data_IF_243675519935
#
_entry.id   IF_243675519935
#
_cell.length_a   1.000
_cell.length_b   1.000
_cell.length_c   1.000
_cell.angle_alpha   90.00
_cell.angle_beta   90.00
_cell.angle_gamma   90.00
#
_symmetry.space_group_name_H-M   'P 1'
#
loop_
_entity.id
_entity.type
_entity.pdbx_description
1 polymer ?
#
# COMPACT_ATOMS: atom_id res chain seq x y z
N UNK A 1 2.91 -18.19 -17.38
CA UNK A 1 2.87 -18.21 -15.83
C UNK A 1 4.21 -18.33 -15.75
N UNK A 2 5.14 -18.29 -15.32
CA UNK A 2 6.69 -18.87 -14.96
C UNK A 2 6.66 -18.96 -13.46
N UNK A 3 6.42 -20.83 -13.41
CA UNK A 3 6.74 -21.27 -12.20
C UNK A 3 8.43 -21.22 -11.66
N UNK A 4 8.57 -20.67 -10.45
CA UNK A 4 9.49 -20.21 -10.01
C UNK A 4 9.21 -20.71 -8.19
N UNK A 5 10.08 -21.27 -8.14
CA UNK A 5 10.87 -21.24 -5.82
C UNK A 5 10.74 -19.73 -5.48
N UNK A 6 10.16 -19.26 -4.75
CA UNK A 6 10.33 -18.31 -3.88
C UNK A 6 11.03 -18.55 -2.51
N UNK A 7 12.13 -17.89 -2.08
CA UNK A 7 12.91 -18.14 -1.43
C UNK A 7 12.96 -16.63 0.03
N UNK A 8 13.11 -17.01 1.10
CA UNK A 8 13.13 -16.58 2.14
C UNK A 8 14.49 -16.14 2.30
N UNK A 9 14.82 -15.25 2.35
CA UNK A 9 16.75 -14.84 3.04
C UNK A 9 16.53 -14.18 4.18
N UNK A 10 17.76 -14.88 5.41
CA UNK A 10 17.82 -14.00 6.34
C UNK A 10 19.28 -13.65 6.55
N UNK A 11 19.37 -12.98 6.12
CA UNK A 11 21.13 -12.60 6.50
C UNK A 11 21.84 -12.50 7.89
N UNK A 12 21.05 -12.52 9.20
CA UNK A 12 21.30 -12.47 10.35
C UNK A 12 19.93 -12.30 11.25
N UNK A 13 18.79 -13.02 10.81
CA UNK A 13 17.56 -12.86 10.89
C UNK A 13 17.24 -14.33 12.26
N UNK A 14 16.02 -13.86 13.07
CA UNK A 14 15.49 -15.21 13.83
C UNK A 14 15.50 -16.18 12.99
N UNK A 15 15.73 -17.57 13.42
CA UNK A 15 15.86 -19.03 12.91
C UNK A 15 14.75 -18.80 11.56
N UNK A 16 14.86 -19.03 10.67
CA UNK A 16 13.85 -19.76 9.70
C UNK A 16 13.47 -21.09 10.07
N UNK A 17 13.59 -21.50 11.17
CA UNK A 17 13.77 -22.88 11.38
C UNK A 17 12.10 -23.18 12.38
N UNK A 18 11.52 -21.73 13.13
CA UNK A 18 10.21 -22.20 13.53
C UNK A 18 9.79 -22.05 12.44
N UNK A 19 9.68 -20.75 11.00
CA UNK A 19 8.95 -20.57 9.96
C UNK A 19 8.61 -21.83 9.18
N UNK A 20 9.88 -22.19 9.05
CA UNK A 20 9.48 -23.99 8.41
C UNK A 20 8.32 -24.84 9.03
N UNK A 21 8.64 -24.69 10.14
CA UNK A 21 8.05 -25.73 11.24
C UNK A 21 6.42 -25.44 10.95
N UNK A 22 6.22 -24.13 10.90
CA UNK A 22 4.50 -23.72 10.83
C UNK A 22 4.35 -24.32 9.38
N UNK A 23 5.63 -23.80 8.33
CA UNK A 23 4.89 -23.92 6.90
C UNK A 23 4.89 -25.49 6.27
N UNK A 24 5.23 -26.09 7.49
CA UNK A 24 5.46 -27.86 6.94
C UNK A 24 4.04 -28.13 7.89
N UNK A 25 3.63 -27.89 8.60
CA UNK A 25 2.74 -28.10 9.95
C UNK A 25 1.36 -27.58 9.05
N UNK A 26 1.51 -26.81 8.01
CA UNK A 26 0.32 -26.19 7.04
C UNK A 26 0.40 -26.93 5.68
N UNK A 27 1.03 -28.03 5.67
CA UNK A 27 1.42 -29.14 4.64
C UNK A 27 2.06 -28.45 3.22
N UNK A 28 2.94 -26.85 3.91
CA UNK A 28 3.11 -26.12 2.52
C UNK A 28 4.58 -26.50 1.77
N UNK A 29 5.18 -26.66 0.98
CA UNK A 29 6.27 -27.25 0.80
C UNK A 29 7.56 -26.69 0.68
N UNK A 30 7.69 -26.40 2.12
CA UNK A 30 9.01 -25.73 2.40
C UNK A 30 10.20 -26.56 2.79
N UNK A 31 11.46 -25.82 2.68
CA UNK A 31 12.75 -26.51 3.02
C UNK A 31 13.73 -25.41 3.32
N UNK A 32 15.26 -25.81 4.34
CA UNK A 32 16.02 -25.31 4.73
C UNK A 32 17.23 -25.31 3.47
N UNK A 33 17.58 -24.07 2.87
CA UNK A 33 18.33 -23.98 1.86
C UNK A 33 19.55 -23.19 1.81
N UNK A 34 20.77 -23.85 1.62
CA UNK A 34 21.91 -22.89 1.11
C UNK A 34 21.98 -22.11 -0.03
N UNK A 35 21.47 -21.32 -0.01
CA UNK A 35 21.76 -20.29 -1.65
C UNK A 35 23.10 -20.40 -2.48
N UNK A 36 23.31 -20.75 -3.32
CA UNK A 36 24.48 -21.22 -4.11
C UNK A 36 24.42 -20.17 -5.08
N UNK A 37 25.76 -19.39 -5.84
CA UNK A 37 25.37 -18.29 -7.12
C UNK A 37 24.82 -17.19 -7.01
N UNK A 38 24.42 -16.74 -5.54
CA UNK A 38 23.99 -15.57 -6.05
C UNK A 38 24.98 -14.19 -5.76
N UNK A 39 25.00 -13.53 -6.26
CA UNK A 39 26.18 -12.20 -6.39
C UNK A 39 26.02 -11.43 -5.16
N UNK A 40 25.34 -11.94 -3.63
CA UNK A 40 25.49 -11.51 -2.41
C UNK A 40 25.36 -12.50 -1.76
N UNK A 41 25.92 -12.76 -0.45
CA UNK A 41 26.15 -14.07 0.64
C UNK A 41 24.56 -13.47 1.27
N UNK A 42 24.18 -14.90 1.19
CA UNK A 42 22.94 -15.49 2.31
C UNK A 42 23.46 -16.28 2.99
N UNK A 43 23.36 -16.52 4.39
CA UNK A 43 23.56 -17.54 5.37
C UNK A 43 22.53 -18.65 5.40
N UNK A 44 21.64 -18.52 5.19
CA UNK A 44 20.18 -19.61 5.13
C UNK A 44 19.02 -18.91 4.44
N UNK A 45 18.36 -19.59 3.75
CA UNK A 45 17.11 -19.14 3.18
C UNK A 45 15.88 -20.41 3.47
N UNK A 46 14.50 -19.94 3.39
CA UNK A 46 13.42 -20.85 3.34
C UNK A 46 13.12 -20.84 2.15
N UNK A 47 12.95 -21.85 1.52
CA UNK A 47 12.28 -22.30 0.21
C UNK A 47 11.25 -22.69 -0.16
N UNK A 48 10.59 -21.55 -0.59
CA UNK A 48 9.10 -22.48 -0.79
C UNK A 48 8.93 -22.84 -2.72
N UNK A 49 8.77 -24.14 -2.57
CA UNK A 49 8.82 -24.98 -3.92
C UNK A 49 7.30 -24.79 -4.51
N UNK A 50 7.33 -24.70 -6.21
CA UNK A 50 6.17 -25.10 -6.64
C UNK A 50 5.45 -23.17 -6.95
N UNK A 51 5.76 -22.42 -6.79
CA UNK A 51 5.65 -20.87 -6.84
C UNK A 51 5.43 -21.18 -8.26
N UNK A 52 4.94 -19.30 -8.19
CA UNK A 52 4.45 -18.69 -9.26
C UNK A 52 4.64 -17.46 -9.43
N UNK A 53 5.10 -16.70 -10.42
CA UNK A 53 4.60 -15.40 -10.57
C UNK A 53 4.51 -14.80 -11.86
N UNK A 54 3.00 -14.12 -11.91
CA UNK A 54 2.60 -13.54 -13.37
C UNK A 54 2.49 -11.79 -13.48
N UNK A 55 2.01 -11.92 -14.43
CA UNK A 55 1.79 -10.85 -15.12
C UNK A 55 0.51 -10.29 -14.79
N UNK A 56 -0.38 -9.60 -13.86
CA UNK A 56 -1.18 -9.27 -13.51
C UNK A 56 -2.33 -8.75 -14.69
N UNK A 57 -1.74 -7.69 -15.71
CA UNK A 57 -2.23 -7.22 -16.84
C UNK A 57 -2.89 -7.93 -18.10
N UNK A 58 -2.12 -8.72 -18.04
CA UNK A 58 -2.78 -10.38 -19.23
C UNK A 58 -4.06 -10.64 -18.27
N UNK A 59 -3.66 -11.16 -17.44
CA UNK A 59 -4.42 -12.07 -16.14
C UNK A 59 -5.58 -11.55 -16.32
N UNK A 60 -5.88 -9.76 -16.11
CA UNK A 60 -6.85 -9.03 -15.93
C UNK A 60 -7.77 -9.20 -17.50
N UNK A 61 -6.97 -9.40 -18.37
CA UNK A 61 -7.56 -8.50 -19.80
C UNK A 61 -7.99 -10.06 -20.38
N UNK A 62 -7.75 -11.11 -20.07
CA UNK A 62 -8.03 -12.66 -19.87
C UNK A 62 -9.69 -12.61 -19.46
N UNK A 63 -10.23 -12.20 -18.14
CA UNK A 63 -11.12 -12.17 -17.66
C UNK A 63 -12.18 -11.10 -18.13
N UNK A 64 -11.66 -10.06 -18.89
CA UNK A 64 -12.60 -8.56 -19.35
C UNK A 64 -13.63 -9.22 -19.90
N UNK A 65 -13.79 -10.32 -20.92
CA UNK A 65 -14.50 -10.49 -21.62
C UNK A 65 -15.91 -11.06 -21.43
N UNK A 66 -15.46 -11.73 -20.21
CA UNK A 66 -16.34 -12.49 -19.33
C UNK A 66 -17.25 -11.40 -18.44
N UNK A 67 -16.87 -9.90 -17.94
CA UNK A 67 -17.66 -8.94 -17.44
C UNK A 67 -18.59 -8.09 -17.58
N UNK A 68 -19.15 -8.11 -17.05
CA UNK A 68 -19.46 -6.31 -17.51
C UNK A 68 -18.78 -5.27 -16.77
N UNK A 69 -18.12 -4.19 -17.13
CA UNK A 69 -17.88 -3.36 -16.66
C UNK A 69 -17.98 -2.25 -17.14
N UNK A 70 -17.82 -1.26 -15.87
CA UNK A 70 -18.34 0.23 -16.55
C UNK A 70 -17.23 1.58 -15.78
N UNK A 71 -16.58 1.93 -16.47
CA UNK A 71 -15.04 2.49 -16.14
C UNK A 71 -15.61 4.19 -16.13
N UNK A 72 -15.25 4.65 -15.64
CA UNK A 72 -15.38 6.34 -15.30
C UNK A 72 -16.49 6.57 -14.49
N UNK A 73 -17.07 5.43 -13.89
CA UNK A 73 -18.16 5.25 -13.10
C UNK A 73 -17.75 5.38 -11.84
N UNK A 74 -17.86 6.05 -11.05
CA UNK A 74 -17.24 6.36 -9.69
C UNK A 74 -18.34 6.07 -8.53
N UNK A 75 -18.16 5.31 -8.14
CA UNK A 75 -19.42 5.06 -6.67
C UNK A 75 -19.35 5.94 -5.89
N UNK A 76 -20.55 6.73 -5.16
CA UNK A 76 -20.60 7.65 -4.51
C UNK A 76 -21.22 7.41 -3.00
N UNK A 77 -21.97 6.90 -3.57
CA UNK A 77 -22.57 5.82 -2.11
C UNK A 77 -23.60 4.72 -2.37
N UNK A 78 -23.30 4.04 -0.91
CA UNK A 78 -24.27 2.41 -0.57
C UNK A 78 -25.01 2.51 -0.09
N UNK A 79 -26.80 2.53 -0.29
CA UNK A 79 -27.18 2.64 0.92
C UNK A 79 -28.83 1.28 0.44
N UNK A 80 -28.87 0.18 1.13
CA UNK A 80 -29.26 -0.94 1.35
C UNK A 80 -28.90 -1.37 -0.33
N UNK A 81 -29.35 -2.06 -0.78
CA UNK A 81 -28.97 -2.73 -1.89
C UNK A 81 -28.81 -1.88 -3.09
N UNK A 82 -29.12 -0.52 -3.26
CA UNK A 82 -28.66 0.35 -3.92
C UNK A 82 -27.12 1.18 -3.80
N UNK A 83 -26.78 1.03 -4.82
CA UNK A 83 -25.30 1.76 -5.55
C UNK A 83 -25.14 2.59 -6.41
N UNK A 84 -25.44 4.34 -5.83
CA UNK A 84 -25.37 5.48 -6.52
C UNK A 84 -23.85 5.82 -6.93
N UNK A 85 -23.71 5.84 -8.80
CA UNK A 85 -22.45 6.32 -9.32
C UNK A 85 -22.88 7.71 -9.86
N UNK A 86 -22.04 8.26 -10.46
CA UNK A 86 -22.07 9.63 -10.85
C UNK A 86 -22.84 9.26 -12.26
N UNK A 87 -23.06 8.51 -12.93
CA UNK A 87 -24.17 8.27 -13.81
C UNK A 87 -25.12 7.75 -14.09
N UNK A 88 -25.34 7.06 -12.50
CA UNK A 88 -26.62 6.55 -12.48
C UNK A 88 -26.83 5.67 -11.10
N UNK A 89 -27.66 4.84 -11.01
CA UNK A 89 -27.54 3.76 -9.82
C UNK A 89 -28.21 2.41 -10.27
N UNK A 90 -27.28 1.79 -9.48
CA UNK A 90 -27.35 0.20 -9.46
C UNK A 90 -27.89 -0.53 -8.37
N UNK A 91 -28.49 -1.43 -8.87
CA UNK A 91 -29.68 -2.17 -7.71
C UNK A 91 -29.21 -3.65 -7.63
N UNK A 92 -28.63 -4.30 -6.78
CA UNK A 92 -28.03 -5.34 -7.15
C UNK A 92 -28.59 -6.66 -5.64
N UNK A 93 -28.64 -7.73 -5.08
CA UNK A 93 -28.94 -8.36 -4.19
C UNK A 93 -27.40 -8.61 -3.37
N UNK A 94 -26.45 -8.75 -3.85
CA UNK A 94 -24.98 -8.99 -3.06
C UNK A 94 -24.04 -8.12 -4.08
N UNK A 95 -23.46 -7.01 -2.85
CA UNK A 95 -22.03 -5.74 -3.44
C UNK A 95 -21.11 -6.43 -2.81
N UNK A 96 -19.90 -6.61 -3.31
CA UNK A 96 -18.56 -6.37 -3.13
C UNK A 96 -18.15 -5.30 -3.19
N UNK A 97 -17.33 -5.16 -2.18
CA UNK A 97 -16.35 -3.72 -1.98
C UNK A 97 -15.10 -3.99 -2.00
N UNK A 98 -14.77 -3.87 -3.09
CA UNK A 98 -13.00 -4.43 -3.32
C UNK A 98 -12.39 -3.71 -3.80
N UNK A 99 -12.46 -2.05 -3.29
CA UNK A 99 -12.24 -1.44 -3.69
C UNK A 99 -10.38 -0.60 -2.97
N UNK A 100 -9.30 -1.41 -2.71
CA UNK A 100 -7.93 -1.45 -1.93
C UNK A 100 -8.33 -0.86 -0.63
N UNK A 101 -8.72 0.52 0.12
CA UNK A 101 -9.45 1.08 1.20
C UNK A 101 -11.08 0.82 0.95
N UNK A 102 -11.32 0.68 1.68
CA UNK A 102 -13.23 0.10 1.97
C UNK A 102 -13.32 1.95 1.69
N UNK A 103 -14.71 2.01 0.66
CA UNK A 103 -15.36 3.75 0.63
C UNK A 103 -16.26 4.14 1.53
N UNK A 104 -16.55 2.85 2.56
CA UNK A 104 -17.94 3.32 3.15
C UNK A 104 -17.66 3.33 4.88
N UNK A 105 -17.66 4.93 5.25
CA UNK A 105 -17.58 5.48 6.51
C UNK A 105 -18.29 4.62 7.76
N UNK A 106 -19.10 4.50 7.62
CA UNK A 106 -20.11 4.18 8.12
C UNK A 106 -20.78 2.45 8.89
N UNK A 107 -19.99 1.55 8.20
CA UNK A 107 -19.61 0.11 8.59
C UNK A 107 -18.93 0.09 8.72
N UNK A 108 -18.30 -0.60 10.00
CA UNK A 108 -17.29 -1.82 10.05
C UNK A 108 -15.91 -1.01 10.48
N UNK A 109 -15.95 0.52 10.89
CA UNK A 109 -15.06 1.84 10.98
C UNK A 109 -13.82 0.82 10.93
N UNK A 110 -13.26 0.92 9.61
CA UNK A 110 -11.83 0.54 8.56
C UNK A 110 -10.75 1.55 8.69
N UNK A 111 -10.99 2.51 8.67
CA UNK A 111 -10.39 3.72 9.41
C UNK A 111 -9.92 3.55 10.45
N UNK A 112 -10.31 2.97 11.41
CA UNK A 112 -9.27 2.53 12.76
C UNK A 112 -9.02 1.71 12.45
N UNK A 113 -9.27 0.62 11.75
CA UNK A 113 -8.30 -1.28 11.63
C UNK A 113 -7.66 -1.25 9.84
N UNK A 114 -7.19 -0.33 9.45
CA UNK A 114 -6.78 -0.43 8.10
C UNK A 114 -5.81 0.88 8.29
N UNK A 115 -4.24 0.51 8.01
CA UNK A 115 -3.60 1.58 7.35
C UNK A 115 -3.06 1.74 6.51
N UNK A 116 -2.37 2.25 5.95
CA UNK A 116 -2.00 2.35 4.29
C UNK A 116 0.16 2.54 4.55
N UNK A 117 0.52 1.47 3.39
CA UNK A 117 2.05 1.45 3.66
C UNK A 117 2.57 2.21 2.18
N UNK A 118 3.71 2.59 2.02
CA UNK A 118 4.38 2.82 0.99
C UNK A 118 5.52 1.90 0.95
N UNK A 119 5.92 1.58 -0.93
CA UNK A 119 6.92 0.37 -1.02
C UNK A 119 7.30 1.20 -2.41
N UNK A 120 8.76 0.79 -2.67
CA UNK A 120 9.47 1.41 -3.50
C UNK A 120 10.16 0.46 -4.61
N UNK A 121 9.92 0.33 -5.79
CA UNK A 121 10.90 -0.57 -6.83
C UNK A 121 11.73 0.39 -7.76
N UNK A 122 12.73 -0.57 -7.76
CA UNK A 122 13.57 -0.03 -9.20
C UNK A 122 13.20 -1.04 -10.54
N UNK A 123 13.18 -1.36 -11.30
CA UNK A 123 14.06 -2.13 -12.70
C UNK A 123 14.98 -1.94 -13.38
N UNK A 124 16.11 -3.16 -13.04
CA UNK A 124 17.32 -2.79 -13.16
C UNK A 124 17.39 -3.90 -14.59
N UNK A 125 18.33 -3.18 -15.56
CA UNK A 125 18.72 -4.00 -16.93
C UNK A 125 20.65 -4.09 -16.53
N UNK A 126 20.75 -4.96 -17.25
CA UNK A 126 22.51 -5.40 -17.41
C UNK A 126 22.61 -6.32 -15.69
N UNK A 127 21.57 -6.44 -14.82
CA UNK A 127 21.47 -7.84 -13.83
C UNK A 127 22.27 -9.11 -14.35
N UNK A 128 22.90 -9.69 -13.66
CA UNK A 128 22.96 -10.88 -13.60
C UNK A 128 21.43 -11.93 -13.80
N UNK A 129 21.83 -12.69 -14.18
CA UNK A 129 20.43 -13.74 -13.82
C UNK A 129 20.35 -14.30 -12.42
N UNK A 130 19.13 -14.05 -11.91
CA UNK A 130 18.31 -14.30 -10.05
C UNK A 130 17.67 -15.99 -10.32
N UNK A 131 18.02 -16.96 -9.72
CA UNK A 131 17.21 -17.84 -9.63
C UNK A 131 16.24 -17.70 -8.81
N UNK A 132 14.84 -17.97 -9.11
CA UNK A 132 13.76 -17.83 -8.25
C UNK A 132 13.44 -16.00 -8.21
N UNK A 133 12.74 -15.90 -6.89
CA UNK A 133 12.13 -14.84 -6.41
C UNK A 133 12.35 -14.70 -4.74
N UNK A 134 13.53 -13.85 -4.37
CA UNK A 134 13.78 -13.60 -2.81
C UNK A 134 12.95 -12.01 -2.49
N UNK A 135 12.77 -12.97 -1.36
CA UNK A 135 12.48 -11.90 -0.45
C UNK A 135 13.13 -11.45 1.46
N UNK A 136 13.81 -11.07 1.76
CA UNK A 136 14.74 -10.52 2.76
C UNK A 136 14.02 -10.53 4.00
N UNK A 137 14.27 -11.16 4.89
CA UNK A 137 13.55 -11.58 6.57
C UNK A 137 13.96 -10.37 6.96
N UNK A 138 15.23 -9.59 6.97
CA UNK A 138 15.27 -8.99 7.75
C UNK A 138 14.16 -7.10 7.72
N UNK A 139 14.93 -6.05 8.56
CA UNK A 139 13.80 -5.29 8.65
C UNK A 139 13.85 -4.37 7.50
N UNK A 140 15.31 -4.40 6.78
CA UNK A 140 14.54 -3.49 5.24
C UNK A 140 13.86 -4.07 4.65
N UNK A 141 13.33 -5.62 4.21
CA UNK A 141 12.50 -6.58 3.75
C UNK A 141 12.87 -6.36 2.32
N UNK A 142 13.99 -6.23 1.54
CA UNK A 142 14.61 -6.13 -0.07
C UNK A 142 13.62 -7.64 -0.62
N UNK A 143 13.10 -7.17 -1.94
CA UNK A 143 12.40 -8.14 -2.37
C UNK A 143 12.94 -7.82 -3.93
N UNK A 144 13.53 -9.29 -4.54
CA UNK A 144 14.31 -9.54 -5.80
C UNK A 144 13.69 -10.46 -6.72
N UNK A 145 13.12 -10.08 -8.18
CA UNK A 145 12.33 -11.05 -8.86
C UNK A 145 13.16 -11.09 -10.35
N UNK A 146 12.55 -11.36 -11.26
CA UNK A 146 12.90 -11.17 -12.92
C UNK A 146 11.71 -11.15 -13.18
N UNK A 147 11.38 -10.14 -13.91
CA UNK A 147 10.33 -10.04 -14.83
C UNK A 147 10.58 -9.60 -16.37
N UNK A 148 10.79 -10.42 -17.22
CA UNK A 148 11.73 -10.51 -18.52
C UNK A 148 13.09 -10.19 -18.93
N UNK A 149 13.41 -8.98 -19.28
CA UNK A 149 15.04 -8.43 -19.41
C UNK A 149 15.05 -7.20 -17.70
N UNK A 150 14.34 -7.35 -17.32
CA UNK A 150 14.85 -6.47 -15.70
C UNK A 150 14.55 -7.52 -14.73
N UNK A 151 15.73 -7.10 -13.69
CA UNK A 151 15.38 -7.45 -12.45
C UNK A 151 14.91 -6.06 -11.74
N UNK A 152 14.03 -6.82 -10.62
CA UNK A 152 12.83 -6.22 -9.82
C UNK A 152 13.07 -6.02 -8.39
N UNK A 153 13.83 -4.81 -7.97
CA UNK A 153 13.83 -4.54 -6.68
C UNK A 153 12.96 -3.78 -6.29
N UNK A 154 12.77 -4.10 -4.53
CA UNK A 154 11.62 -3.70 -4.09
C UNK A 154 12.18 -3.67 -2.83
N UNK A 155 11.37 -2.70 -1.82
CA UNK A 155 12.10 -2.74 -0.05
C UNK A 155 11.65 -0.12 0.31
N UNK A 156 12.41 -0.45 0.40
CA UNK A 156 12.07 1.33 1.58
C UNK A 156 10.90 1.03 1.76
N UNK A 157 10.27 0.20 2.13
CA UNK A 157 8.67 0.49 3.01
C UNK A 157 8.32 1.65 3.94
N UNK A 158 7.70 2.42 3.96
CA UNK A 158 7.10 2.83 5.27
C UNK A 158 6.12 3.51 5.23
N UNK A 159 5.12 3.66 6.60
CA UNK A 159 3.67 3.95 6.64
C UNK A 159 3.56 5.32 5.87
N UNK A 160 2.56 5.50 5.09
CA UNK A 160 2.47 6.42 4.22
C UNK A 160 2.49 8.13 5.12
N UNK A 161 2.47 8.71 4.33
CA UNK A 161 2.73 9.88 5.13
C UNK A 161 3.98 10.10 6.75
N UNK A 162 4.73 9.53 6.27
CA UNK A 162 6.21 9.25 6.97
C UNK A 162 7.19 9.53 6.49
N UNK A 163 7.58 10.83 5.71
CA UNK A 163 8.63 10.59 5.07
C UNK A 163 9.59 10.84 5.55
N UNK A 164 10.60 9.79 5.05
CA UNK A 164 12.24 9.49 5.06
C UNK A 164 12.72 10.39 3.71
N UNK A 165 12.09 10.69 2.81
CA UNK A 165 12.82 11.48 1.38
C UNK A 165 13.95 10.97 1.18
N UNK A 166 14.63 9.91 1.13
CA UNK A 166 15.29 9.02 0.76
C UNK A 166 15.23 7.24 0.35
N UNK A 167 13.92 6.86 0.28
CA UNK A 167 13.79 5.66 -0.14
C UNK A 167 14.46 5.48 -1.65
N UNK A 168 13.85 5.96 -2.60
CA UNK A 168 14.66 5.80 -3.86
C UNK A 168 16.15 5.65 -3.88
N UNK A 169 16.90 6.56 -3.28
CA UNK A 169 18.03 6.78 -3.02
C UNK A 169 18.91 5.29 -2.21
N UNK A 170 18.09 4.87 -1.36
CA UNK A 170 18.33 3.86 -0.55
C UNK A 170 18.24 2.55 -1.76
N UNK A 171 17.14 2.34 -2.29
CA UNK A 171 16.95 1.19 -3.54
C UNK A 171 18.28 1.17 -4.39
N UNK A 172 18.75 2.75 -4.69
CA UNK A 172 19.74 2.81 -5.72
C UNK A 172 21.37 2.64 -5.14
N UNK A 173 21.45 2.54 -3.70
CA UNK A 173 22.64 2.15 -3.17
C UNK A 173 22.48 0.78 -2.71
N UNK A 174 21.60 0.46 -2.58
CA UNK A 174 21.85 -1.12 -2.30
C UNK A 174 21.57 -1.80 -4.11
N UNK A 175 21.06 -1.41 -4.94
CA UNK A 175 21.01 -2.01 -6.41
C UNK A 175 22.57 -1.73 -7.08
N UNK A 176 22.75 -0.55 -6.55
CA UNK A 176 24.59 -0.51 -6.58
C UNK A 176 25.61 -1.21 -6.01
N UNK A 177 25.39 -1.93 -4.54
CA UNK A 177 26.15 -2.74 -4.20
C UNK A 177 25.44 -4.45 -4.34
N UNK A 178 24.77 -4.75 -4.91
CA UNK A 178 24.30 -5.60 -5.33
C UNK A 178 24.77 -6.35 -6.46
N UNK A 179 24.61 -5.46 -7.60
CA UNK A 179 24.74 -5.38 -8.98
C UNK A 179 25.78 -3.94 -9.46
N UNK A 180 26.52 -3.98 -9.59
CA UNK A 180 26.90 -2.66 -9.40
C UNK A 180 27.30 -1.90 -10.88
N UNK A 181 26.86 -3.08 -11.88
CA UNK A 181 27.15 -2.97 -13.64
C UNK A 181 25.50 -2.84 -13.82
N UNK A 182 24.57 -2.91 -13.31
CA UNK A 182 22.86 -2.68 -13.92
C UNK A 182 22.77 -1.37 -13.42
N UNK A 183 21.86 -0.89 -14.95
CA UNK A 183 21.33 0.12 -14.99
C UNK A 183 20.30 0.43 -14.63
N UNK A 184 19.48 1.11 -13.94
CA UNK A 184 17.79 1.58 -13.83
C UNK A 184 17.56 2.23 -14.93
N UNK A 185 16.40 1.42 -15.12
CA UNK A 185 15.25 1.84 -16.29
C UNK A 185 14.01 2.16 -15.96
N UNK A 186 13.36 2.02 -14.76
CA UNK A 186 12.01 2.49 -14.36
C UNK A 186 12.06 2.10 -12.75
N UNK A 187 11.88 3.61 -12.07
CA UNK A 187 11.48 3.37 -10.56
C UNK A 187 10.13 4.06 -10.46
N UNK A 188 9.07 3.10 -9.66
CA UNK A 188 8.18 3.32 -8.81
C UNK A 188 7.61 3.24 -7.73
N UNK A 189 6.99 3.65 -6.95
CA UNK A 189 6.21 3.59 -5.72
C UNK A 189 5.00 2.74 -5.62
N UNK A 190 4.10 1.47 -4.85
CA UNK A 190 3.25 1.17 -4.49
C UNK A 190 2.53 1.91 -3.52
N UNK A 191 1.28 1.72 -3.14
CA UNK A 191 0.99 1.67 -1.78
C UNK A 191 -0.11 0.16 -1.41
N UNK A 192 0.22 -0.22 -0.17
CA UNK A 192 -0.55 -1.73 0.65
C UNK A 192 -1.56 -1.09 1.42
N UNK A 193 -2.28 -1.75 1.62
CA UNK A 193 -3.43 -1.83 2.31
C UNK A 193 -3.16 -2.62 3.64
N UNK A 194 -3.22 -2.45 5.34
CA UNK A 194 -2.28 -3.53 5.94
C UNK A 194 -3.33 -3.21 7.21
N UNK A 195 -3.79 -4.74 7.15
CA UNK A 195 -5.01 -4.90 8.52
C UNK A 195 -4.44 -4.96 9.94
N UNK A 196 -4.55 -4.67 11.14
CA UNK A 196 -4.38 -4.46 12.39
C UNK A 196 -3.70 -5.98 12.97
N UNK A 197 -4.13 -6.80 12.45
CA UNK A 197 -3.39 -8.32 12.64
C UNK A 197 -2.55 -8.77 11.53
N UNK A 198 -2.14 -7.96 10.30
CA UNK A 198 -1.64 -8.87 9.10
C UNK A 198 -2.67 -9.59 7.90
N UNK A 199 -3.72 -10.50 8.52
CA UNK A 199 -4.41 -10.93 7.75
C UNK A 199 -5.66 -10.34 7.47
N UNK A 200 -5.62 -10.24 5.96
CA UNK A 200 -7.14 -9.36 5.01
C UNK A 200 -8.41 -9.88 5.88
N UNK A 201 -9.72 -8.73 5.53
CA UNK A 201 -11.05 -9.11 5.46
C UNK A 201 -11.16 -8.92 4.62
N UNK A 202 -11.92 -10.58 4.60
CA UNK A 202 -12.93 -10.62 3.76
C UNK A 202 -13.59 -11.50 4.21
N UNK A 203 -15.10 -11.05 4.25
CA UNK A 203 -16.90 -11.72 4.09
C UNK A 203 -17.65 -10.31 4.32
N UNK A 204 -18.69 -10.22 5.27
CA UNK A 204 -19.80 -9.41 5.59
C UNK A 204 -19.09 -8.01 5.93
N UNK A 205 -19.61 -7.01 5.63
CA UNK A 205 -19.10 -5.52 5.48
C UNK A 205 -19.06 -5.78 7.19
N UNK A 206 -20.31 -5.78 7.30
CA UNK A 206 -20.72 -5.43 8.93
C UNK A 206 -21.83 -6.71 9.22
N UNK A 207 -21.66 -7.32 10.51
CA UNK A 207 -23.15 -8.26 11.10
C UNK A 207 -24.62 -7.15 10.50
N UNK A 208 -24.38 -6.06 10.45
CA UNK A 208 -26.08 -5.12 10.16
C UNK A 208 -26.15 -5.33 8.63
N UNK A 209 -25.45 -5.94 7.68
CA UNK A 209 -25.87 -5.86 6.43
C UNK A 209 -25.03 -7.07 5.60
N UNK A 210 -25.51 -8.23 6.09
CA UNK A 210 -24.89 -9.10 5.10
C UNK A 210 -25.28 -9.38 4.00
N UNK A 211 -25.79 -8.72 3.22
CA UNK A 211 -25.98 -8.21 1.78
C UNK A 211 -24.82 -7.43 1.04
N UNK A 212 -23.89 -6.88 2.05
CA UNK A 212 -22.76 -5.96 1.89
C UNK A 212 -21.74 -7.03 2.19
N UNK A 213 -20.01 -7.26 0.99
CA UNK A 213 -19.26 -7.63 1.51
C UNK A 213 -17.88 -6.95 1.39
N UNK A 214 -16.96 -7.45 1.62
CA UNK A 214 -15.64 -6.74 1.29
C UNK A 214 -14.60 -7.28 1.16
N UNK A 215 -13.51 -7.05 0.89
CA UNK A 215 -12.22 -7.58 0.26
C UNK A 215 -11.42 -6.89 0.32
N UNK A 216 -10.09 -6.69 1.31
CA UNK A 216 -9.52 -5.32 1.29
C UNK A 216 -8.03 -6.19 2.54
N UNK A 217 -6.93 -5.36 2.62
CA UNK A 217 -6.26 -5.30 3.71
C UNK A 217 -5.16 -6.38 3.09
N UNK A 218 -5.15 -6.56 1.90
CA UNK A 218 -4.12 -7.64 1.44
C UNK A 218 -2.82 -7.53 1.77
N UNK A 219 -2.10 -6.53 2.36
CA UNK A 219 -0.71 -6.22 2.49
C UNK A 219 0.18 -6.09 1.24
N UNK A 220 0.87 -6.76 1.36
CA UNK A 220 1.66 -7.20 -0.26
C UNK A 220 1.56 -8.55 -1.09
N UNK A 221 0.42 -8.99 -0.39
CA UNK A 221 -0.25 -9.89 -1.14
C UNK A 221 -1.34 -10.37 -1.75
N UNK A 222 -1.48 -9.04 -2.33
CA UNK A 222 -2.59 -8.84 -3.37
C UNK A 222 -3.05 -9.37 -4.25
N UNK A 223 -2.49 -10.37 -4.94
CA UNK A 223 -2.49 -11.21 -5.99
C UNK A 223 -2.92 -12.95 -5.35
N UNK A 224 -2.01 -13.27 -4.59
CA UNK A 224 -2.37 -14.37 -3.39
C UNK A 224 -4.29 -14.36 -3.01
N UNK A 225 -4.01 -12.86 -1.86
CA UNK A 225 -5.53 -12.28 -1.30
C UNK A 225 -6.26 -12.77 -2.02
N UNK A 226 -6.43 -11.93 -3.58
CA UNK A 226 -7.55 -12.14 -4.63
C UNK A 226 -7.94 -13.27 -4.34
N UNK A 227 -6.95 -14.41 -4.86
CA UNK A 227 -7.55 -15.86 -5.04
C UNK A 227 -8.31 -16.02 -3.62
N UNK A 228 -7.89 -15.84 -2.76
CA UNK A 228 -8.68 -16.78 -1.06
C UNK A 228 -9.65 -15.71 -1.16
N UNK A 229 -10.10 -14.26 -1.58
CA UNK A 229 -10.74 -13.47 -1.52
C UNK A 229 -12.21 -14.29 -2.57
N UNK A 230 -11.72 -14.64 -3.94
CA UNK A 230 -12.59 -15.01 -4.52
C UNK A 230 -13.51 -16.38 -4.44
N UNK A 231 -12.56 -16.92 -3.32
CA UNK A 231 -12.90 -18.76 -2.89
C UNK A 231 -13.58 -18.30 -1.59
N UNK A 232 -13.44 -17.23 -0.98
CA UNK A 232 -14.58 -17.18 -0.14
C UNK A 232 -15.47 -16.84 -0.19
N UNK A 233 -15.66 -15.51 -1.17
CA UNK A 233 -17.01 -14.98 -1.55
C UNK A 233 -17.59 -15.65 -2.10
N UNK A 234 -17.48 -16.74 -3.17
CA UNK A 234 -17.73 -17.65 -4.01
C UNK A 234 -18.80 -18.20 -2.86
N UNK A 235 -17.85 -19.24 -2.08
CA UNK A 235 -18.70 -20.12 -1.33
C UNK A 235 -19.60 -19.42 -0.24
N UNK A 236 -19.57 -18.31 -0.01
CA UNK A 236 -19.87 -17.38 0.94
C UNK A 236 -21.70 -16.98 -0.19
N UNK A 237 -21.74 -16.98 -1.50
CA UNK A 237 -23.11 -16.16 -2.15
C UNK A 237 -23.44 -17.30 -2.73
N UNK A 238 -22.72 -18.52 -2.57
CA UNK A 238 -22.88 -19.80 -3.59
C UNK A 238 -24.05 -20.87 -2.04
N UNK A 239 -23.47 -20.16 -1.11
CA UNK A 239 -24.68 -21.10 0.63
C UNK A 239 -23.23 -22.27 0.77
N UNK A 240 -22.28 -22.14 0.45
CA UNK A 240 -21.20 -23.57 0.77
C UNK A 240 -20.79 -23.08 1.91
N UNK A 241 -19.80 -23.89 2.86
CA UNK A 241 -18.97 -23.39 4.22
C UNK A 241 -17.60 -23.50 3.60
N UNK A 242 -17.10 -22.85 4.11
CA UNK A 242 -15.35 -22.88 3.67
C UNK A 242 -14.65 -22.57 4.70
N UNK A 243 -13.79 -23.70 5.63
CA UNK A 243 -13.73 -24.29 6.52
C UNK A 243 -12.53 -23.13 7.22
N UNK A 244 -12.14 -21.71 6.68
CA UNK A 244 -11.24 -20.95 7.08
C UNK A 244 -12.42 -19.86 6.66
N UNK A 245 -13.45 -19.30 6.87
CA UNK A 245 -13.87 -18.11 6.45
C UNK A 245 -13.81 -17.67 7.72
N UNK A 246 -13.70 -17.90 9.07
CA UNK A 246 -13.90 -17.05 10.77
C UNK A 246 -12.23 -16.45 10.58
N UNK A 247 -10.83 -17.22 9.95
CA UNK A 247 -9.94 -16.22 10.35
C UNK A 247 -10.15 -14.85 8.85
N UNK A 248 -10.82 -15.22 8.16
CA UNK A 248 -10.74 -13.74 7.40
C UNK A 248 -11.80 -12.68 7.44
N UNK A 249 -12.77 -12.89 8.36
CA UNK A 249 -13.71 -12.00 8.69
C UNK A 249 -13.82 -11.19 8.92
N UNK A 250 -14.41 -9.97 8.68
CA UNK A 250 -14.06 -8.77 9.22
C UNK A 250 -14.55 -8.27 10.61
N UNK A 251 -15.29 -9.04 10.84
CA UNK A 251 -16.25 -9.16 12.42
C UNK A 251 -14.89 -9.70 13.41
N UNK A 252 -14.29 -10.44 12.92
CA UNK A 252 -13.24 -11.04 13.77
C UNK A 252 -11.88 -9.81 14.92
N UNK A 253 -11.99 -10.39 16.01
CA UNK A 253 -10.54 -9.51 16.81
C UNK A 253 -9.58 -10.39 17.92
N UNK A 254 -8.59 -10.30 17.09
CA UNK A 254 -7.69 -10.79 17.92
C UNK A 254 -6.71 -10.16 18.72
N UNK A 255 -6.91 -9.73 20.64
CA UNK A 255 -6.20 -8.58 21.18
C UNK A 255 -4.82 -8.85 21.13
N UNK A 256 -4.27 -9.93 20.85
CA UNK A 256 -2.84 -10.03 20.83
C UNK A 256 -2.32 -9.54 19.60
N UNK A 257 -2.58 -9.65 18.77
CA UNK A 257 -2.33 -9.39 17.29
C UNK A 257 -2.35 -7.69 17.33
N UNK A 258 -3.77 -7.29 17.70
CA UNK A 258 -4.42 -6.46 17.20
C UNK A 258 -4.13 -4.84 17.85
N UNK A 259 -3.99 -5.09 19.22
CA UNK A 259 -4.02 -3.99 20.23
C UNK A 259 -3.25 -2.85 19.94
N UNK A 260 -1.72 -3.55 19.97
CA UNK A 260 -0.24 -2.77 19.46
C UNK A 260 -0.57 -2.00 18.39
N UNK A 261 -0.92 -2.38 17.39
CA UNK A 261 -1.30 -1.58 15.87
C UNK A 261 -2.05 -0.77 15.77
N UNK A 262 -3.67 -1.07 16.77
CA UNK A 262 -4.79 -0.20 17.02
C UNK A 262 -4.06 1.11 17.66
N UNK A 263 -3.05 0.98 18.78
CA UNK A 263 -3.18 1.82 19.83
C UNK A 263 -1.60 3.29 18.87
N UNK A 264 -1.16 2.13 17.96
CA UNK A 264 -0.25 2.95 17.68
C UNK A 264 -0.86 4.02 16.13
N UNK A 265 -1.70 3.45 15.59
CA UNK A 265 -2.75 3.57 14.17
C UNK A 265 -3.41 4.93 15.03
N UNK A 266 -4.18 4.91 16.65
CA UNK A 266 -4.80 5.74 17.49
C UNK A 266 -3.60 6.85 17.30
N UNK A 267 -2.40 6.40 17.64
CA UNK A 267 -1.23 7.58 17.72
C UNK A 267 -0.87 8.34 17.04
N UNK A 268 -1.55 7.79 15.70
CA UNK A 268 -1.03 9.01 14.46
C UNK A 268 -1.98 9.42 14.03
N UNK A 269 -2.97 9.28 14.00
CA UNK A 269 -4.49 10.23 14.50
C UNK A 269 -4.37 11.27 15.18
N UNK A 270 -3.76 10.97 16.42
CA UNK A 270 -3.88 12.23 17.59
C UNK A 270 -2.49 12.88 17.32
N UNK A 271 -1.20 12.53 16.86
CA UNK A 271 -0.24 13.19 16.36
C UNK A 271 -1.00 14.24 14.81
N UNK A 272 -1.24 13.63 14.18
CA UNK A 272 -1.86 14.04 12.56
C UNK A 272 -2.86 15.44 13.25
N UNK A 273 -3.56 14.93 13.90
CA UNK A 273 -4.33 16.25 14.64
C UNK A 273 -4.24 17.35 15.09
N UNK A 274 -3.16 16.57 16.09
CA UNK A 274 -2.04 17.73 17.20
C UNK A 274 -1.30 18.40 16.29
N UNK A 275 -0.31 17.92 15.44
CA UNK A 275 0.56 18.85 14.18
C UNK A 275 -0.30 19.84 14.19
N UNK A 276 -1.51 19.78 13.49
CA UNK A 276 -2.58 20.89 12.45
C UNK A 276 -2.69 21.87 13.84
N UNK A 277 -2.81 21.56 15.11
CA UNK A 277 -3.26 22.54 16.33
C UNK A 277 -1.87 23.56 16.99
N UNK A 278 -1.54 22.90 17.18
CA UNK A 278 -0.16 22.98 18.14
C UNK A 278 1.19 22.99 17.72
N UNK A 279 1.64 22.67 16.77
CA UNK A 279 2.97 22.92 16.07
C UNK A 279 2.79 23.93 15.08
N UNK A 280 4.06 24.52 15.34
CA UNK A 280 3.65 26.05 14.28
C UNK A 280 4.42 25.61 12.69
N UNK A 281 4.15 26.18 11.86
CA UNK A 281 4.53 26.09 10.27
C UNK A 281 6.37 26.06 10.69
N UNK A 282 7.21 25.39 9.95
CA UNK A 282 8.55 24.66 10.37
C UNK A 282 9.42 25.65 9.29
N UNK A 283 9.00 26.22 8.44
CA UNK A 283 9.87 26.65 6.97
C UNK A 283 9.37 28.26 6.57
N UNK A 284 10.31 28.89 6.52
CA UNK A 284 9.88 30.19 5.57
C UNK A 284 9.86 29.10 4.14
N UNK A 285 9.29 30.41 3.21
CA UNK A 285 8.83 29.99 2.02
C UNK A 285 10.10 30.10 1.07
N UNK A 286 10.50 31.25 1.34
CA UNK A 286 11.97 31.55 0.84
C UNK A 286 12.89 30.25 1.04
N UNK A 287 12.82 29.65 2.28
CA UNK A 287 13.73 28.35 2.45
C UNK A 287 13.64 26.93 1.79
N UNK A 288 12.33 26.90 1.09
CA UNK A 288 12.12 25.81 0.34
C UNK A 288 12.97 25.85 -0.61
N UNK A 289 14.20 25.10 -0.92
CA UNK A 289 14.95 24.72 -2.39
C UNK A 289 13.29 24.04 -3.45
N UNK A 290 14.62 24.51 -4.93
CA UNK A 290 13.51 23.97 -5.84
C UNK A 290 13.48 22.64 -6.00
N UNK A 291 12.30 22.24 -6.18
CA UNK A 291 12.05 20.26 -6.28
C UNK A 291 12.26 20.02 -5.16
N UNK A 292 11.71 20.81 -3.71
CA UNK A 292 11.17 20.27 -2.48
C UNK A 292 9.72 21.49 -2.17
N UNK A 293 9.48 20.71 -0.97
CA UNK A 293 7.83 21.00 -0.21
C UNK A 293 8.27 20.96 0.96
N UNK A 294 7.34 21.86 1.49
CA UNK A 294 7.30 22.26 3.37
C UNK A 294 5.99 22.83 3.57
N UNK A 295 6.03 22.61 4.56
CA UNK A 295 4.63 23.32 5.08
C UNK A 295 4.74 24.72 5.88
N UNK A 296 4.34 25.91 5.51
CA UNK A 296 4.96 27.27 6.07
C UNK A 296 3.18 27.93 6.30
N UNK A 297 4.02 28.92 7.36
CA UNK A 297 2.05 29.72 7.78
C UNK A 297 2.33 30.77 6.84
N UNK A 298 1.26 31.15 6.35
CA UNK A 298 0.86 32.56 5.69
C UNK A 298 -0.21 33.11 6.12
N UNK A 299 -0.87 34.55 6.49
CA UNK A 299 -1.73 34.71 6.74
C UNK A 299 -2.78 33.68 7.96
N UNK A 300 -2.14 33.68 9.09
CA UNK A 300 -2.40 33.00 10.48
C UNK A 300 -3.05 31.39 9.88
N UNK A 301 -2.70 30.50 8.87
CA UNK A 301 -3.06 29.37 8.58
C UNK A 301 -1.98 28.58 8.17
N UNK A 302 -1.47 27.49 8.05
CA UNK A 302 -0.96 26.56 7.59
C UNK A 302 -1.10 26.31 6.34
N UNK A 303 0.29 26.17 4.87
CA UNK A 303 -0.47 25.84 3.70
C UNK A 303 1.17 24.94 3.35
N UNK A 304 0.57 23.65 2.18
CA UNK A 304 1.96 23.28 1.84
C UNK A 304 2.53 23.43 0.51
N UNK A 305 3.52 23.97 0.37
CA UNK A 305 4.27 25.05 -0.33
C UNK A 305 5.30 23.74 -1.17
N UNK A 306 4.56 23.75 -2.06
CA UNK A 306 5.80 23.38 -3.09
C UNK A 306 6.42 24.06 -4.17
N UNK A 307 7.58 24.09 -4.27
CA UNK A 307 8.39 25.55 -4.94
C UNK A 307 9.52 24.52 -6.10
N UNK A 308 8.69 24.08 -7.68
CA UNK A 308 9.19 24.14 -8.59
C UNK A 308 10.28 24.14 -8.99
N UNK A 309 10.81 23.15 -10.28
CA UNK A 309 12.32 23.72 -10.34
C UNK A 309 12.47 24.74 -11.02
N UNK A 310 11.86 25.31 -12.03
CA UNK A 310 12.01 26.59 -12.69
C UNK A 310 11.76 27.96 -11.06
N UNK A 311 11.35 27.86 -10.36
CA UNK A 311 10.98 28.86 -9.40
C UNK A 311 9.68 28.94 -9.12
N UNK A 312 8.45 28.51 -9.90
CA UNK A 312 6.89 28.43 -9.27
C UNK A 312 6.73 27.93 -8.33
N UNK A 313 5.74 28.70 -7.17
CA UNK A 313 5.27 28.11 -6.10
C UNK A 313 4.08 27.36 -6.11
N UNK A 314 3.54 26.23 -5.86
CA UNK A 314 2.39 26.12 -5.73
C UNK A 314 1.99 25.38 -4.18
N UNK A 315 0.92 26.27 -3.61
CA UNK A 315 0.69 26.29 -2.27
C UNK A 315 -0.74 25.82 -2.05
N UNK A 316 -0.85 24.55 -1.36
CA UNK A 316 -2.39 23.98 -0.61
C UNK A 316 -2.75 23.73 0.32
N UNK A 317 -4.22 23.54 0.52
CA UNK A 317 -4.70 23.22 1.89
C UNK A 317 -4.06 22.31 2.16
N UNK A 318 -3.24 22.06 3.81
CA UNK A 318 -2.57 20.51 3.96
C UNK A 318 -4.02 19.93 4.64
N UNK A 319 -5.04 20.14 4.82
CA UNK A 319 -6.21 19.31 5.85
C UNK A 319 -6.41 18.56 4.68
N UNK A 320 -6.38 17.05 5.43
CA UNK A 320 -7.04 16.14 4.49
C UNK A 320 -8.53 15.83 4.51
N UNK A 321 -9.26 16.05 2.82
CA UNK A 321 -10.32 16.41 2.80
C UNK A 321 -11.12 15.01 3.56
N UNK A 322 -10.39 13.90 3.95
CA UNK A 322 -11.44 12.46 4.80
C UNK A 322 -11.65 13.37 6.11
N UNK A 323 -10.58 13.38 7.01
CA UNK A 323 -11.04 13.57 8.50
C UNK A 323 -10.07 14.60 8.95
N UNK A 324 -9.22 15.71 8.14
CA UNK A 324 -8.74 17.00 8.75
C UNK A 324 -7.44 16.72 9.19
N UNK A 325 -6.84 15.15 9.31
CA UNK A 325 -5.93 15.72 9.54
C UNK A 325 -4.24 16.34 8.48
N UNK A 326 -3.21 16.64 9.08
CA UNK A 326 -2.60 17.58 8.78
C UNK A 326 -1.39 16.65 7.35
N UNK A 327 -1.71 17.06 6.39
CA UNK A 327 -0.65 16.09 5.68
C UNK A 327 0.65 16.75 5.65
N UNK A 328 1.90 15.68 5.10
CA UNK A 328 3.30 15.53 5.38
C UNK A 328 3.86 15.53 3.72
N UNK A 329 4.48 16.08 3.61
CA UNK A 329 5.34 16.35 2.27
C UNK A 329 5.79 15.31 1.81
N UNK A 330 6.34 13.96 0.98
CA UNK A 330 7.10 13.43 0.40
C UNK A 330 7.42 13.30 -0.67
N UNK A 331 8.73 13.68 -0.19
CA UNK A 331 9.64 14.45 -0.89
C UNK A 331 10.34 13.35 -3.00
N UNK A 332 10.22 11.93 -2.40
CA UNK A 332 10.25 10.88 -3.71
C UNK A 332 9.42 11.23 -4.45
N UNK A 333 8.15 11.32 -4.03
CA UNK A 333 6.98 11.55 -5.07
C UNK A 333 6.55 12.66 -5.50
N UNK A 334 6.57 13.70 -4.99
CA UNK A 334 6.23 15.09 -5.04
C UNK A 334 5.13 15.41 -4.55
N UNK A 335 4.49 14.60 -3.52
CA UNK A 335 2.84 14.23 -2.79
C UNK A 335 2.76 14.78 -1.40
N UNK A 336 1.46 15.50 -1.33
CA UNK A 336 0.94 15.33 0.17
C UNK A 336 0.54 14.17 0.61
N UNK A 337 1.17 13.44 1.83
CA UNK A 337 0.51 12.11 2.21
C UNK A 337 0.01 12.65 3.32
N UNK A 338 -0.95 11.98 3.49
CA UNK A 338 -2.02 11.64 5.04
C UNK A 338 -1.16 10.54 5.73
N UNK A 339 -1.05 10.97 7.16
CA UNK A 339 -0.51 10.37 7.82
C UNK A 339 -1.45 9.14 8.85
N UNK A 340 -2.73 9.32 8.18
CA UNK A 340 -3.67 8.91 9.25
C UNK A 340 -4.52 7.71 8.60
N UNK A 341 -4.45 7.94 7.33
CA UNK A 341 -4.89 6.57 6.27
C UNK A 341 -4.66 6.66 4.98
N UNK A 342 -3.46 7.52 4.63
CA UNK A 342 -2.80 7.49 3.13
C UNK A 342 -3.60 7.78 1.83
N UNK A 343 -4.24 9.25 2.40
CA UNK A 343 -4.58 9.74 1.10
C UNK A 343 -4.00 10.55 0.45
N UNK A 344 -3.57 10.72 -0.69
CA UNK A 344 -2.44 11.26 -1.57
C UNK A 344 -2.62 12.06 -2.07
N UNK A 345 -2.13 13.21 -2.67
CA UNK A 345 -2.80 14.11 -3.23
C UNK A 345 -1.46 14.83 -4.15
N UNK A 346 -1.12 14.94 -5.72
CA UNK A 346 -0.27 15.88 -5.85
C UNK A 346 0.44 17.39 -5.76
N UNK A 347 1.21 17.82 -5.64
CA UNK A 347 1.67 18.67 -5.59
C UNK A 347 0.44 20.46 -5.35
N UNK A 348 0.07 20.28 -6.44
CA UNK A 348 -1.09 21.13 -7.11
C UNK A 348 -2.46 20.83 -6.25
N UNK A 349 -2.59 19.47 -5.19
CA UNK A 349 -3.62 19.09 -4.58
C UNK A 349 -4.73 17.87 -5.22
N UNK A 350 -4.57 17.67 -6.48
CA UNK A 350 -4.79 16.88 -7.42
C UNK A 350 -4.86 15.43 -6.51
N UNK A 351 -6.19 14.71 -6.51
CA UNK A 351 -6.28 13.37 -5.50
C UNK A 351 -5.64 12.30 -6.13
N UNK A 352 -4.42 11.78 -5.62
CA UNK A 352 -3.77 10.42 -6.13
C UNK A 352 -3.83 9.49 -5.55
N UNK A 353 -4.89 9.34 -4.18
CA UNK A 353 -5.13 8.15 -4.01
C UNK A 353 -6.20 8.24 -3.16
N UNK A 354 -7.17 7.31 -2.37
CA UNK A 354 -8.07 7.55 -1.65
C UNK A 354 -7.57 7.03 0.16
N UNK A 355 -8.15 7.59 1.07
CA UNK A 355 -9.76 7.35 1.14
C UNK A 355 -10.31 8.97 0.64
N UNK A 356 -9.61 9.99 0.77
CA UNK A 356 -10.10 11.40 0.84
C UNK A 356 -10.68 11.51 -0.62
N UNK A 357 -12.01 11.93 -0.65
CA UNK A 357 -13.16 11.53 -1.89
C UNK A 357 -13.09 12.79 -2.95
N UNK A 358 -12.13 14.30 -1.88
CA UNK A 358 -12.33 15.31 -3.00
C UNK A 358 -10.43 15.98 -2.70
N UNK A 359 -10.32 16.87 -3.78
CA UNK A 359 -8.56 17.24 -4.41
C UNK A 359 -8.72 18.35 -2.88
N UNK A 360 -7.20 18.53 -2.92
CA UNK A 360 -6.97 19.78 -1.97
C UNK A 360 -7.10 21.16 -2.53
N UNK A 361 -7.65 22.41 -1.56
CA UNK A 361 -7.79 23.35 -2.28
C UNK A 361 -6.17 24.06 -2.05
N UNK A 362 -5.86 24.70 -3.47
CA UNK A 362 -5.30 25.59 -4.09
C UNK A 362 -5.38 26.87 -3.10
N UNK A 363 -4.65 27.52 -2.88
CA UNK A 363 -4.06 28.95 -2.32
C UNK A 363 -3.95 29.51 -3.26
N UNK A 364 -4.71 30.63 -4.25
CA UNK A 364 -4.52 31.20 -5.36
C UNK A 364 -3.71 32.53 -5.06
N UNK A 365 -4.21 33.23 -4.01
CA UNK A 365 -3.37 34.11 -3.42
C UNK A 365 -1.92 34.08 -2.81
N UNK A 366 -1.15 33.16 -2.68
CA UNK A 366 -0.15 32.49 -2.04
C UNK A 366 0.51 33.74 -2.91
N UNK A 367 1.56 34.56 -2.16
CA UNK A 367 2.52 35.16 -3.06
C UNK A 367 4.16 34.50 -3.88
N UNK A 368 4.10 34.78 -5.07
CA UNK A 368 5.10 33.69 -5.96
C UNK A 368 6.32 34.18 -5.88
N UNK A 369 6.23 35.72 -5.26
CA UNK A 369 7.92 36.25 -4.90
C UNK A 369 8.22 36.42 -3.38
N UNK A 370 8.97 35.52 -2.80
CA UNK A 370 9.17 35.74 -1.33
C UNK A 370 11.35 35.58 -1.38
#
# INVERSE_FOLDING_TARGET
MCIRDSIYAASDGPSLTRELEYALSLGAPARLVKPEGLPFPVREALCFERQAQLSPLPFLAALLPELTVYEHSPVRDIRGHRVRCDGGTVTAEQIVVATHFPMLERFGLYDLRLRQERSYLLALTGAPPLPGMWLDAGEEGWSLRRSGRYLLLGGGGHRCGENLGDSYDRLRAQAQRLFPAAQEAFAWSSQDCMTLDGVPYIGPYSSSAPFLHVATGFGKWGMTGSMVAATLLTARLTGENYPYADIFSPQRFFPSASISAFWEGAGYAVRGIGRRLFVPAQTAAADIARGHGGIVAWQGKKYGVYRHTDGTLFAVDIRCPHRGCELTWNDDEKSWDCPCHGSRFDYTGHRLSEPAKAALKPCKDFPQEI
#
